data_IF_533085177730
#
_entry.id   IF_533085177730
#
_cell.length_a   1.000
_cell.length_b   1.000
_cell.length_c   1.000
_cell.angle_alpha   90.00
_cell.angle_beta   90.00
_cell.angle_gamma   90.00
#
_symmetry.space_group_name_H-M   'P 1'
#
loop_
_entity.id
_entity.type
_entity.pdbx_description
1 polymer ?
#
# COMPACT_ATOMS: atom_id res chain seq x y z
N UNK A 1 -16.81 -2.18 7.10
CA UNK A 1 -15.50 -3.09 7.33
C UNK A 1 -15.09 -3.56 6.01
N UNK A 2 -13.78 -2.70 5.85
CA UNK A 2 -13.35 -3.17 4.31
C UNK A 2 -12.55 -4.70 4.48
N UNK A 3 -12.22 -5.20 3.38
CA UNK A 3 -11.29 -6.21 3.71
C UNK A 3 -9.61 -5.51 3.44
N UNK A 4 -8.68 -6.88 4.33
CA UNK A 4 -7.34 -6.44 4.09
C UNK A 4 -6.90 -6.60 2.85
N UNK A 5 -7.04 -5.83 1.90
CA UNK A 5 -6.65 -6.07 0.39
C UNK A 5 -5.67 -5.78 0.42
N UNK A 6 -4.44 -4.84 0.66
CA UNK A 6 -3.12 -4.70 0.96
C UNK A 6 -2.85 -4.85 2.05
N UNK A 7 -0.92 -4.92 1.62
CA UNK A 7 -0.71 -5.22 2.79
C UNK A 7 0.72 -3.99 2.75
N UNK A 8 0.11 -2.75 2.54
CA UNK A 8 1.34 -2.03 2.25
C UNK A 8 1.64 -1.40 3.48
N UNK A 9 1.04 -1.20 4.82
CA UNK A 9 1.99 -1.27 6.32
C UNK A 9 2.78 -1.98 6.54
N UNK A 10 2.76 -3.36 6.07
CA UNK A 10 3.55 -4.47 6.14
C UNK A 10 5.26 -4.08 5.68
N UNK A 11 4.78 -3.57 4.35
CA UNK A 11 5.56 -3.53 3.31
C UNK A 11 6.68 -1.97 3.19
N UNK A 12 6.18 -1.46 3.88
CA UNK A 12 6.41 0.07 4.25
C UNK A 12 7.72 -0.37 5.61
N UNK A 13 6.95 -1.21 6.80
CA UNK A 13 7.55 -1.61 7.90
C UNK A 13 8.59 -2.24 7.32
N UNK A 14 8.76 -2.94 6.59
CA UNK A 14 9.47 -4.08 6.33
C UNK A 14 10.86 -3.13 5.49
N UNK A 15 10.63 -2.10 4.89
CA UNK A 15 11.84 -1.28 4.00
C UNK A 15 12.12 0.22 4.71
N UNK A 16 11.74 -0.29 6.22
CA UNK A 16 11.67 0.63 7.09
C UNK A 16 11.70 2.74 6.71
N UNK A 17 10.57 2.28 6.05
CA UNK A 17 9.78 3.36 5.67
C UNK A 17 8.29 4.23 6.46
N UNK A 18 7.75 5.11 6.31
CA UNK A 18 6.74 6.07 7.36
C UNK A 18 6.01 6.42 5.91
N UNK A 19 4.15 6.37 6.39
CA UNK A 19 3.63 6.95 5.87
C UNK A 19 3.60 8.12 4.80
N UNK A 20 4.36 9.15 5.38
CA UNK A 20 4.86 10.71 5.48
C UNK A 20 6.27 10.57 3.79
N UNK A 21 6.93 9.74 4.15
CA UNK A 21 7.53 9.02 3.32
C UNK A 21 7.09 8.76 1.50
N UNK A 22 6.02 8.19 2.07
CA UNK A 22 5.53 7.10 0.51
C UNK A 22 4.48 8.24 0.08
N UNK A 23 3.92 9.20 0.79
CA UNK A 23 3.45 10.22 0.76
C UNK A 23 3.50 11.43 -0.37
N UNK A 24 5.22 11.67 0.32
CA UNK A 24 5.95 12.65 -0.60
C UNK A 24 6.53 11.72 -2.34
N UNK A 25 6.67 10.79 -2.01
CA UNK A 25 7.19 10.02 -3.03
C UNK A 25 5.80 10.17 -4.12
N UNK A 26 4.75 10.06 -3.94
CA UNK A 26 3.37 9.66 -4.47
C UNK A 26 3.04 11.00 -4.99
N UNK A 27 3.25 12.12 -4.23
CA UNK A 27 2.46 13.46 -4.09
C UNK A 27 0.77 13.49 -3.81
N UNK A 28 1.01 12.90 -2.62
CA UNK A 28 -0.48 12.79 -2.07
C UNK A 28 -0.29 13.36 -0.66
N UNK A 29 -1.23 13.10 0.30
CA UNK A 29 -0.92 13.57 1.44
C UNK A 29 -1.16 11.98 2.60
N UNK A 30 -0.75 12.52 3.51
CA UNK A 30 -0.45 11.09 4.95
C UNK A 30 -1.40 10.67 5.09
N UNK A 31 -2.70 11.54 4.90
CA UNK A 31 -3.76 10.81 5.37
C UNK A 31 -4.42 9.78 4.73
N UNK A 32 -4.42 9.90 3.12
CA UNK A 32 -5.03 9.41 1.93
C UNK A 32 -3.75 7.58 1.87
N UNK A 33 -2.77 7.93 2.85
CA UNK A 33 -1.76 6.76 2.88
C UNK A 33 -2.12 5.79 3.94
N UNK A 34 -2.67 6.79 4.78
CA UNK A 34 -2.74 6.27 6.13
C UNK A 34 -4.49 5.04 6.08
N UNK A 35 -5.27 5.51 4.60
CA UNK A 35 -6.48 5.15 5.10
C UNK A 35 -5.86 3.41 4.00
N UNK A 36 -4.65 3.96 3.19
CA UNK A 36 -4.76 2.79 2.22
C UNK A 36 -3.70 1.39 3.18
N UNK A 37 -2.92 2.09 4.26
CA UNK A 37 -2.45 1.09 5.74
C UNK A 37 -3.49 0.44 6.20
N UNK A 38 -4.45 1.05 6.14
CA UNK A 38 -5.56 0.47 7.20
C UNK A 38 -6.68 -0.42 6.46
N UNK A 39 -6.70 -0.22 5.08
CA UNK A 39 -7.36 -0.95 3.87
C UNK A 39 -8.77 -0.17 4.10
N UNK A 40 -8.76 1.12 4.33
CA UNK A 40 -10.32 1.99 4.90
C UNK A 40 -10.49 2.39 3.22
N UNK A 41 -8.94 2.47 2.45
CA UNK A 41 -9.47 2.63 1.12
C UNK A 41 -8.76 1.65 0.45
N UNK A 42 -8.53 1.95 -0.75
CA UNK A 42 -7.56 1.40 -1.74
C UNK A 42 -6.77 2.03 -2.89
N UNK A 43 -5.37 2.18 -2.99
CA UNK A 43 -5.24 2.70 -4.19
C UNK A 43 -5.49 1.99 -5.22
N UNK A 44 -5.59 2.86 -6.45
CA UNK A 44 -5.70 2.37 -7.79
C UNK A 44 -4.99 1.32 -8.51
N UNK A 45 -4.70 0.45 -9.12
CA UNK A 45 -3.64 -0.60 -9.93
C UNK A 45 -2.38 0.49 -10.41
N UNK A 46 -2.61 1.14 -11.01
CA UNK A 46 -1.41 2.28 -11.24
C UNK A 46 -0.94 2.71 -10.05
N UNK A 47 -1.50 3.39 -9.16
CA UNK A 47 -0.39 3.33 -8.06
C UNK A 47 0.35 2.13 -7.06
N UNK A 48 -0.52 1.19 -7.10
CA UNK A 48 -0.15 0.08 -6.31
C UNK A 48 0.90 -0.32 -7.39
N UNK A 49 0.98 -0.33 -8.62
CA UNK A 49 2.20 -0.33 -9.42
C UNK A 49 3.10 0.40 -9.01
N UNK A 50 3.18 1.47 -9.06
CA UNK A 50 4.07 2.48 -8.84
C UNK A 50 4.76 2.35 -7.24
N UNK A 51 3.81 2.13 -6.48
CA UNK A 51 4.50 1.53 -4.83
C UNK A 51 5.29 0.84 -4.58
N UNK A 52 4.99 -0.47 -5.51
CA UNK A 52 5.66 -1.56 -5.51
C UNK A 52 7.55 -1.37 -6.36
N UNK A 53 7.18 -0.65 -6.94
CA UNK A 53 8.42 -0.07 -8.14
C UNK A 53 9.12 0.87 -6.90
N UNK A 54 8.86 1.75 -6.08
CA UNK A 54 9.40 2.82 -5.21
C UNK A 54 10.02 2.05 -4.24
N UNK A 55 9.45 0.81 -3.73
CA UNK A 55 9.53 0.13 -2.46
C UNK A 55 10.72 -0.90 -3.21
N UNK A 56 11.10 -1.09 -4.42
CA UNK A 56 11.61 -2.20 -5.30
C UNK A 56 10.98 -3.74 -4.73
N UNK A 57 10.02 -3.95 -4.85
CA UNK A 57 9.53 -4.75 -4.23
C UNK A 57 8.26 -5.33 -5.58
N UNK A 58 7.79 -6.48 -5.51
CA UNK A 58 7.15 -7.18 -6.16
C UNK A 58 5.48 -6.70 -6.07
N UNK A 59 4.35 -6.72 -6.83
CA UNK A 59 3.30 -5.93 -6.50
C UNK A 59 2.64 -7.15 -5.65
N UNK A 60 3.28 -8.83 -6.03
CA UNK A 60 2.20 -9.42 -5.15
C UNK A 60 2.90 -9.28 -3.24
N UNK A 61 4.03 -8.96 -3.40
CA UNK A 61 4.25 -8.31 -1.95
C UNK A 61 3.37 -7.34 -1.35
N UNK A 62 2.49 -6.71 -2.04
CA UNK A 62 1.94 -5.69 -1.46
C UNK A 62 0.40 -5.92 -1.44
N UNK A 63 -0.40 -7.23 -1.68
CA UNK A 63 -1.43 -7.61 -1.93
C UNK A 63 -2.01 -8.90 -1.22
N UNK A 64 -3.24 -8.96 -0.83
CA UNK A 64 -3.83 -10.39 0.28
C UNK A 64 -4.36 -10.86 -1.09
N UNK A 65 -4.09 -11.94 -1.94
CA UNK A 65 -4.55 -12.97 -2.63
C UNK A 65 -5.78 -13.84 -1.67
N UNK A 66 -5.28 -14.08 -0.77
CA UNK A 66 -6.08 -14.88 0.04
C UNK A 66 -7.13 -14.24 0.87
N UNK A 67 -7.14 -12.90 0.51
CA UNK A 67 -8.14 -11.68 1.18
C UNK A 67 -9.92 -12.40 -0.19
N UNK A 68 -9.45 -12.72 -1.28
CA UNK A 68 -10.34 -12.54 -2.53
C UNK A 68 -10.58 -14.39 -2.62
N UNK A 69 -11.03 -14.87 -1.67
CA UNK A 69 -10.91 -16.19 -1.96
C UNK A 69 -12.73 -16.33 -1.76
N UNK A 70 -13.51 -17.12 -2.71
CA UNK A 70 -15.02 -17.30 -2.49
C UNK A 70 -15.87 -17.82 -3.08
#
# INVERSE_FOLDING_TARGET
>A
MGRKLNRIKAALADKDKTNKWLAEQLGKDSATISKWCTNASQPSLETLLLIAKILNMEVNDLVRLEAVND
#
